data_IF_012264699138
#
_entry.id   IF_012264699138
#
_cell.length_a   1.000
_cell.length_b   1.000
_cell.length_c   1.000
_cell.angle_alpha   90.00
_cell.angle_beta   90.00
_cell.angle_gamma   90.00
#
_symmetry.space_group_name_H-M   'P 1'
#
loop_
_entity.id
_entity.type
_entity.pdbx_description
1 polymer ?
#
# COMPACT_ATOMS: atom_id res chain seq x y z
N UNK A 1 -1.96 -17.54 5.08
CA UNK A 1 -1.38 -19.14 4.81
C UNK A 1 -0.52 -19.41 3.28
N UNK A 2 -1.04 -18.21 2.46
CA UNK A 2 0.13 -17.63 1.22
C UNK A 2 1.77 -17.19 1.77
N UNK A 3 1.34 -16.25 2.34
CA UNK A 3 2.57 -15.72 3.20
C UNK A 3 3.37 -16.25 4.31
N UNK A 4 3.03 -17.02 4.71
CA UNK A 4 3.71 -18.37 5.39
C UNK A 4 4.59 -19.23 5.01
N UNK A 5 3.96 -19.22 3.55
CA UNK A 5 4.54 -20.32 2.51
C UNK A 5 6.20 -19.99 1.99
N UNK A 6 5.48 -18.76 0.96
CA UNK A 6 6.24 -18.29 0.23
C UNK A 6 7.05 -16.93 0.66
N UNK A 7 6.71 -16.22 1.74
CA UNK A 7 7.33 -14.97 2.39
C UNK A 7 6.26 -13.97 2.25
N UNK A 8 6.88 -12.93 2.39
CA UNK A 8 5.78 -11.47 2.30
C UNK A 8 6.40 -10.80 1.19
N UNK A 9 7.28 -10.89 0.52
CA UNK A 9 8.27 -10.20 -0.26
C UNK A 9 7.92 -11.12 -2.00
N UNK A 10 7.75 -11.99 -1.66
CA UNK A 10 7.64 -12.83 -3.30
C UNK A 10 6.04 -13.31 -3.14
N UNK A 11 5.18 -13.12 -2.21
CA UNK A 11 3.81 -13.05 -2.54
C UNK A 11 3.73 -11.91 -3.03
N UNK A 12 3.84 -10.66 -2.67
CA UNK A 12 3.35 -9.30 -3.13
C UNK A 12 3.44 -8.94 -4.88
N UNK A 13 5.14 -9.40 -5.31
CA UNK A 13 5.86 -9.23 -6.32
C UNK A 13 4.55 -10.48 -6.78
N UNK A 14 4.31 -11.62 -7.14
CA UNK A 14 3.79 -12.41 -7.70
C UNK A 14 2.16 -11.65 -7.95
N UNK A 15 1.50 -11.35 -6.68
CA UNK A 15 0.34 -10.82 -7.31
C UNK A 15 0.59 -9.66 -7.97
N UNK A 16 1.67 -9.02 -8.16
CA UNK A 16 1.58 -7.83 -8.83
C UNK A 16 1.97 -8.05 -10.24
N UNK A 17 2.72 -8.78 -10.36
CA UNK A 17 2.83 -10.14 -11.93
C UNK A 17 1.68 -9.96 -12.37
N UNK A 18 1.05 -11.18 -11.75
CA UNK A 18 0.20 -12.00 -12.07
C UNK A 18 -1.59 -10.33 -12.51
N UNK A 19 -1.53 -9.83 -11.70
CA UNK A 19 -2.66 -8.47 -12.24
C UNK A 19 -2.00 -7.95 -13.29
N UNK A 20 -1.00 -7.89 -14.06
CA UNK A 20 -0.79 -7.39 -14.83
C UNK A 20 -1.05 -8.52 -15.86
N UNK A 21 -0.61 -9.14 -16.03
CA UNK A 21 -0.99 -10.20 -16.70
C UNK A 21 -2.52 -10.33 -16.69
N UNK A 22 -3.50 -10.35 -16.33
CA UNK A 22 -5.05 -10.10 -16.26
C UNK A 22 -5.18 -8.88 -16.81
N UNK A 23 -4.74 -8.14 -16.92
CA UNK A 23 -5.26 -6.85 -17.89
C UNK A 23 -5.06 -7.07 -19.28
N UNK A 24 -3.82 -7.92 -19.65
CA UNK A 24 -3.79 -8.56 -21.11
C UNK A 24 -5.10 -9.19 -21.31
N UNK A 25 -5.48 -10.05 -20.13
CA UNK A 25 -6.54 -11.05 -20.57
C UNK A 25 -8.23 -9.83 -20.70
N UNK A 26 -7.96 -9.08 -19.99
CA UNK A 26 -8.97 -7.71 -19.95
C UNK A 26 -8.92 -7.08 -21.33
N UNK A 27 -8.27 -6.88 -21.77
CA UNK A 27 -7.72 -6.36 -23.26
C UNK A 27 -7.89 -6.80 -24.05
N UNK A 28 -8.03 -8.03 -24.38
CA UNK A 28 -8.67 -9.39 -25.22
C UNK A 28 -10.16 -9.12 -25.17
N UNK A 29 -10.94 -9.47 -23.77
CA UNK A 29 -12.06 -9.35 -23.86
C UNK A 29 -12.62 -7.99 -24.27
N UNK A 30 -12.05 -6.94 -24.64
CA UNK A 30 -12.15 -5.57 -24.92
C UNK A 30 -12.26 -5.73 -26.45
N UNK A 31 -11.02 -6.47 -27.08
CA UNK A 31 -10.80 -6.21 -28.55
C UNK A 31 -12.07 -7.38 -28.91
N UNK A 32 -12.55 -8.72 -28.49
CA UNK A 32 -13.21 -9.62 -29.08
C UNK A 32 -14.68 -9.55 -28.62
N UNK A 33 -14.88 -7.97 -28.17
CA UNK A 33 -16.20 -7.71 -27.71
C UNK A 33 -17.41 -8.76 -26.69
N UNK A 34 -16.70 -9.15 -25.87
CA UNK A 34 -16.93 -10.29 -25.30
C UNK A 34 -17.36 -9.92 -23.73
N UNK A 35 -18.53 -9.52 -23.84
CA UNK A 35 -18.73 -9.00 -21.71
C UNK A 35 -18.15 -10.58 -21.21
N UNK A 36 -18.62 -11.76 -21.71
CA UNK A 36 -18.19 -12.74 -20.34
C UNK A 36 -16.90 -12.83 -20.40
N UNK A 37 -16.01 -12.60 -21.33
CA UNK A 37 -14.71 -12.73 -21.04
C UNK A 37 -14.01 -11.68 -20.12
N UNK A 38 -14.29 -10.22 -20.03
CA UNK A 38 -14.62 -8.74 -19.54
C UNK A 38 -14.60 -9.38 -18.28
N UNK A 39 -16.01 -9.64 -17.65
CA UNK A 39 -16.41 -10.19 -16.69
C UNK A 39 -15.57 -10.83 -15.65
N UNK A 40 -15.36 -12.31 -16.10
CA UNK A 40 -14.39 -13.10 -15.88
C UNK A 40 -12.82 -12.81 -15.73
N UNK A 41 -12.28 -12.37 -16.24
CA UNK A 41 -11.21 -11.23 -16.42
C UNK A 41 -11.44 -10.61 -14.91
N UNK A 42 -12.22 -9.49 -14.79
CA UNK A 42 -12.51 -8.85 -13.89
C UNK A 42 -12.69 -9.42 -12.00
N UNK A 43 -13.19 -10.40 -12.54
CA UNK A 43 -13.79 -10.82 -11.19
C UNK A 43 -11.83 -12.13 -10.62
N UNK A 44 -11.45 -12.67 -11.91
CA UNK A 44 -10.26 -13.39 -11.34
C UNK A 44 -9.22 -12.05 -10.82
N UNK A 45 -9.17 -10.90 -11.03
CA UNK A 45 -8.43 -9.61 -11.07
C UNK A 45 -8.52 -9.18 -9.62
N UNK A 46 -10.20 -9.07 -9.48
CA UNK A 46 -10.71 -9.05 -7.69
C UNK A 46 -9.79 -10.10 -6.63
N UNK A 47 -9.44 -11.46 -7.11
CA UNK A 47 -9.51 -12.34 -6.07
C UNK A 47 -7.30 -12.01 -6.03
N UNK A 48 -6.81 -11.35 -6.91
CA UNK A 48 -5.06 -11.11 -6.64
C UNK A 48 -5.33 -9.71 -6.43
N UNK A 49 -6.09 -9.08 -6.39
CA UNK A 49 -6.22 -7.52 -5.85
C UNK A 49 -5.82 -7.06 -4.25
N UNK A 50 -7.06 -8.19 -3.70
CA UNK A 50 -7.22 -8.03 -2.77
C UNK A 50 -6.00 -8.66 -1.76
N UNK A 51 -5.15 -9.61 -1.71
CA UNK A 51 -4.12 -10.10 -0.86
C UNK A 51 -2.73 -8.79 -1.41
N UNK A 52 -2.97 -8.23 -2.89
CA UNK A 52 -1.64 -7.24 -3.22
C UNK A 52 -1.93 -6.27 -1.86
N UNK A 53 -3.34 -5.53 -1.53
CA UNK A 53 -3.93 -4.47 -0.60
C UNK A 53 -3.65 -4.80 0.38
N UNK A 54 -3.89 -5.63 0.79
CA UNK A 54 -3.63 -6.25 2.24
C UNK A 54 -1.93 -6.27 2.74
N UNK A 55 -1.09 -6.94 1.86
CA UNK A 55 0.38 -6.85 1.60
C UNK A 55 0.87 -5.53 2.23
N UNK A 56 0.03 -4.48 1.04
CA UNK A 56 0.92 -3.37 0.99
C UNK A 56 0.74 -2.50 2.67
N UNK A 57 -0.60 -2.71 3.08
CA UNK A 57 -0.67 -1.94 4.76
C UNK A 57 0.31 -3.15 5.68
N UNK A 58 0.75 -3.93 5.58
CA UNK A 58 2.02 -4.70 6.22
C UNK A 58 3.19 -4.69 5.97
N UNK A 59 3.23 -3.79 4.60
CA UNK A 59 4.45 -2.95 4.18
C UNK A 59 4.74 -1.76 4.79
N UNK A 60 3.91 -1.03 4.68
CA UNK A 60 3.62 0.23 5.60
C UNK A 60 4.00 0.33 6.97
N UNK A 61 3.22 -0.97 7.55
CA UNK A 61 3.66 -1.12 9.55
C UNK A 61 4.97 -1.52 9.57
N UNK A 62 6.09 -2.79 8.73
CA UNK A 62 7.06 -2.50 8.88
C UNK A 62 7.83 -1.82 8.96
N UNK A 63 7.86 -0.48 7.29
CA UNK A 63 8.70 0.50 6.97
C UNK A 63 8.64 1.53 8.35
N UNK A 64 7.52 1.41 8.94
CA UNK A 64 7.59 2.87 10.37
C UNK A 64 8.45 1.62 11.49
N UNK A 65 7.75 0.79 11.28
CA UNK A 65 8.80 -0.23 12.67
C UNK A 65 10.02 0.22 12.68
N UNK A 66 10.91 -0.27 11.20
CA UNK A 66 12.27 0.13 10.58
C UNK A 66 12.73 1.65 10.78
N UNK A 67 11.92 2.59 10.42
CA UNK A 67 12.42 4.06 10.74
C UNK A 67 11.92 4.11 11.96
N UNK A 68 11.10 3.78 13.28
CA UNK A 68 11.49 3.56 14.65
C UNK A 68 12.33 3.50 15.40
N UNK A 69 12.37 2.00 14.58
CA UNK A 69 14.09 1.54 14.99
C UNK A 69 15.43 2.31 15.30
N UNK A 70 15.55 3.40 13.97
CA UNK A 70 16.63 3.90 13.46
C UNK A 70 16.37 5.65 14.54
N UNK A 71 15.32 5.71 14.81
CA UNK A 71 15.22 6.79 15.16
C UNK A 71 15.19 7.22 16.77
N UNK A 72 14.99 5.77 16.99
CA UNK A 72 14.81 5.63 18.72
C UNK A 72 13.74 6.71 19.59
N UNK A 73 13.05 7.19 18.52
CA UNK A 73 11.78 7.68 19.26
C UNK A 73 10.78 7.10 18.70
N UNK A 74 9.29 7.09 19.30
CA UNK A 74 8.31 6.75 18.75
C UNK A 74 7.66 7.82 17.72
N UNK A 75 6.95 7.48 16.59
CA UNK A 75 7.16 8.05 15.38
C UNK A 75 5.05 8.01 14.98
N UNK A 76 4.32 7.34 16.01
CA UNK A 76 2.88 7.39 15.94
C UNK A 76 2.83 8.42 15.38
N UNK A 77 2.67 9.49 15.67
CA UNK A 77 2.56 10.99 15.21
C UNK A 77 2.51 11.47 14.10
N UNK A 78 3.88 11.17 13.56
CA UNK A 78 4.36 11.92 12.27
C UNK A 78 4.32 10.77 11.02
N UNK A 79 3.41 9.20 11.36
CA UNK A 79 3.12 9.12 10.24
C UNK A 79 2.01 9.74 9.02
N UNK A 80 1.12 10.24 10.01
CA UNK A 80 0.31 11.40 9.39
C UNK A 80 1.24 12.39 8.30
N UNK A 81 2.06 13.07 8.65
CA UNK A 81 2.33 13.75 7.51
C UNK A 81 2.72 13.81 6.54
N UNK A 82 3.41 12.29 6.57
CA UNK A 82 3.68 11.88 4.94
C UNK A 82 2.25 11.76 4.15
N UNK A 83 1.23 11.35 4.75
CA UNK A 83 -0.11 11.32 3.69
C UNK A 83 -0.33 12.84 3.44
N UNK A 84 -0.09 13.91 4.14
CA UNK A 84 -0.41 15.02 3.53
C UNK A 84 -0.05 15.36 2.81
N UNK A 85 1.47 14.57 2.42
CA UNK A 85 2.43 15.46 1.19
C UNK A 85 2.30 14.59 0.30
N UNK A 86 1.74 12.96 0.22
CA UNK A 86 0.95 12.41 -0.78
C UNK A 86 -0.07 13.10 -1.29
N UNK A 87 -1.14 13.40 -1.18
CA UNK A 87 -2.18 13.55 -1.11
C UNK A 87 -2.13 14.78 -2.33
N UNK A 88 -1.63 15.71 -2.49
CA UNK A 88 -2.05 17.05 -3.80
C UNK A 88 -1.21 15.98 -4.99
N UNK A 89 -0.20 15.32 -5.22
CA UNK A 89 0.51 14.16 -5.87
C UNK A 89 -0.60 13.36 -6.58
N UNK A 90 -1.21 12.77 -5.47
CA UNK A 90 -2.53 12.05 -5.63
C UNK A 90 -3.55 12.49 -6.76
N UNK A 91 -3.69 13.79 -6.23
CA UNK A 91 -4.98 14.30 -6.69
C UNK A 91 -4.12 14.54 -8.16
N UNK A 92 -3.53 15.34 -8.45
CA UNK A 92 -2.85 15.63 -9.85
C UNK A 92 -2.32 14.24 -10.58
N UNK A 93 -1.83 13.20 -10.49
CA UNK A 93 -1.82 11.79 -10.69
C UNK A 93 -3.67 11.35 -11.38
N UNK A 94 -4.70 12.07 -10.56
CA UNK A 94 -6.01 11.54 -10.66
C UNK A 94 -6.47 12.19 -11.72
N UNK A 95 -5.91 13.46 -12.23
CA UNK A 95 -6.19 14.26 -13.62
C UNK A 95 -5.82 13.21 -14.99
N UNK A 96 -4.69 12.56 -15.03
CA UNK A 96 -4.34 11.92 -15.83
C UNK A 96 -4.99 10.93 -16.56
N UNK A 97 -5.91 10.69 -16.13
CA UNK A 97 -6.72 9.60 -16.85
C UNK A 97 -8.05 10.64 -17.52
N UNK A 98 -8.59 10.68 -17.11
CA UNK A 98 -9.53 11.96 -17.80
C UNK A 98 -9.21 12.71 -18.82
N UNK A 99 -7.90 13.09 -18.52
CA UNK A 99 -7.27 14.00 -19.63
C UNK A 99 -7.44 13.14 -20.88
N UNK A 100 -6.45 11.90 -20.69
CA UNK A 100 -6.26 10.90 -21.84
C UNK A 100 -7.61 10.46 -22.33
N UNK A 101 -8.78 10.25 -21.90
CA UNK A 101 -10.21 10.05 -21.96
C UNK A 101 -10.59 10.84 -22.65
N UNK A 102 -10.38 12.55 -22.27
CA UNK A 102 -11.37 13.41 -23.11
C UNK A 102 -10.60 13.64 -24.61
N UNK A 103 -8.86 13.32 -24.56
CA UNK A 103 -8.25 13.46 -25.88
C UNK A 103 -8.62 12.01 -26.62
N UNK A 104 -8.93 11.27 -26.32
CA UNK A 104 -9.93 10.22 -27.33
C UNK A 104 -11.33 9.91 -27.76
N UNK A 105 -11.85 11.25 -27.15
CA UNK A 105 -12.81 11.12 -27.73
C UNK A 105 -14.08 11.56 -26.93
N UNK A 106 -13.97 11.10 -25.77
CA UNK A 106 -14.65 11.42 -24.16
C UNK A 106 -15.63 12.64 -24.38
N UNK A 107 -16.56 13.11 -25.11
CA UNK A 107 -17.26 14.56 -25.58
C UNK A 107 -18.48 14.75 -24.59
N UNK A 108 -19.27 15.37 -24.25
CA UNK A 108 -20.33 15.64 -23.73
C UNK A 108 -21.70 15.17 -24.31
N UNK A 109 -21.44 14.83 -25.30
CA UNK A 109 -22.31 14.09 -26.18
C UNK A 109 -22.87 12.52 -25.54
N UNK A 110 -23.91 11.80 -25.49
CA UNK A 110 -24.02 10.74 -25.08
C UNK A 110 -23.72 9.53 -26.20
N UNK A 111 -24.41 10.16 -27.22
CA UNK A 111 -23.92 8.77 -28.46
C UNK A 111 -22.48 7.88 -28.85
N UNK A 112 -21.51 9.07 -28.62
CA UNK A 112 -20.44 7.92 -28.28
C UNK A 112 -20.15 6.77 -27.78
N UNK A 113 -21.20 6.79 -26.21
CA UNK A 113 -20.88 5.88 -25.58
C UNK A 113 -21.34 4.71 -26.53
N UNK A 114 -21.88 4.64 -27.64
CA UNK A 114 -22.82 3.28 -28.41
C UNK A 114 -21.72 3.21 -29.70
N UNK A 115 -21.07 3.64 -29.88
CA UNK A 115 -20.14 3.51 -31.15
C UNK A 115 -19.06 2.74 -30.32
N UNK A 116 -19.22 1.76 -30.94
CA UNK A 116 -18.69 0.28 -30.59
C UNK A 116 -16.72 0.49 -30.42
N UNK A 117 -16.61 1.34 -31.38
CA UNK A 117 -15.41 2.07 -31.85
C UNK A 117 -14.43 2.75 -30.66
N UNK A 118 -15.37 3.58 -30.14
CA UNK A 118 -15.04 4.63 -29.48
C UNK A 118 -14.91 4.13 -27.53
N UNK A 119 -16.11 3.44 -27.45
CA UNK A 119 -15.75 2.54 -26.02
C UNK A 119 -14.94 1.74 -26.06
N UNK A 120 -14.23 0.85 -27.06
CA UNK A 120 -13.60 -0.16 -27.25
C UNK A 120 -11.93 0.80 -27.00
N UNK A 121 -11.77 1.93 -27.75
CA UNK A 121 -11.06 2.88 -27.17
C UNK A 121 -10.45 2.53 -25.70
N UNK A 122 -12.24 3.87 -25.24
CA UNK A 122 -12.00 4.07 -23.72
C UNK A 122 -11.38 3.33 -22.87
N UNK A 123 -11.84 1.61 -22.73
CA UNK A 123 -11.82 0.39 -21.97
C UNK A 123 -10.39 0.31 -22.37
N UNK A 124 -9.20 0.35 -23.51
CA UNK A 124 -8.00 0.01 -23.43
C UNK A 124 -7.29 1.23 -22.99
N UNK A 125 -7.47 2.28 -22.93
CA UNK A 125 -6.91 3.12 -22.62
C UNK A 125 -6.78 2.82 -20.93
N UNK A 126 -8.26 2.70 -20.23
CA UNK A 126 -7.89 2.71 -18.84
C UNK A 126 -7.64 1.36 -18.39
N UNK A 127 -6.99 0.59 -19.37
CA UNK A 127 -6.20 -1.10 -19.12
C UNK A 127 -4.88 -0.44 -18.93
N UNK A 128 -4.60 0.07 -20.21
CA UNK A 128 -3.37 0.26 -19.75
C UNK A 128 -2.55 1.22 -18.77
N UNK A 129 -3.27 2.43 -18.49
CA UNK A 129 -3.21 3.45 -17.78
C UNK A 129 -2.98 2.99 -16.10
N UNK A 130 -4.00 1.44 -16.10
CA UNK A 130 -4.20 0.54 -14.91
C UNK A 130 -2.92 0.14 -14.88
N UNK A 131 -2.72 -0.76 -15.78
CA UNK A 131 -1.58 -1.35 -15.69
C UNK A 131 -0.23 -1.33 -15.63
N UNK A 132 -0.15 0.03 -15.92
CA UNK A 132 1.17 1.29 -15.95
C UNK A 132 1.45 1.46 -14.53
N UNK A 133 0.43 1.39 -13.77
CA UNK A 133 0.02 2.20 -12.26
C UNK A 133 0.71 0.93 -11.57
N UNK A 134 -0.18 -0.15 -11.90
CA UNK A 134 0.32 -1.45 -11.10
C UNK A 134 2.11 -2.19 -11.42
N UNK A 135 2.28 -1.91 -12.60
CA UNK A 135 3.91 -1.88 -12.64
C UNK A 135 4.34 -1.20 -11.83
N UNK A 136 4.43 0.25 -11.50
CA UNK A 136 5.44 1.24 -10.94
C UNK A 136 5.37 1.15 -9.70
N UNK A 137 3.94 0.29 -9.50
CA UNK A 137 3.89 0.43 -8.28
C UNK A 137 4.49 -0.71 -7.39
N UNK A 138 5.27 -1.77 -8.26
CA UNK A 138 5.77 -2.87 -7.46
C UNK A 138 7.36 -2.53 -7.64
N UNK A 139 7.51 -1.51 -7.96
CA UNK A 139 9.56 -1.12 -8.70
C UNK A 139 9.95 -1.19 -7.38
N UNK A 140 9.52 -0.52 -6.18
CA UNK A 140 9.83 -0.32 -5.00
C UNK A 140 10.17 -1.57 -4.20
N UNK A 141 9.08 -2.39 -3.95
CA UNK A 141 9.57 -3.61 -3.87
C UNK A 141 10.19 -4.24 -4.15
N UNK A 142 10.87 -4.31 -5.49
CA UNK A 142 12.26 -5.21 -6.11
C UNK A 142 13.12 -4.92 -5.44
N UNK A 143 13.38 -3.94 -4.85
CA UNK A 143 14.82 -3.55 -4.23
C UNK A 143 14.24 -3.56 -2.61
N UNK A 144 13.08 -3.98 -1.81
CA UNK A 144 13.15 -3.94 -0.72
C UNK A 144 13.62 -5.65 -0.35
N UNK A 145 14.86 -5.39 0.80
CA UNK A 145 15.45 -6.51 0.91
C UNK A 145 15.06 -6.93 2.44
N UNK A 146 14.31 -6.05 3.01
CA UNK A 146 13.68 -6.61 4.45
C UNK A 146 12.76 -8.08 4.58
N UNK A 147 13.76 -8.90 5.10
CA UNK A 147 13.15 -10.45 5.07
C UNK A 147 12.32 -10.63 7.16
N UNK A 148 11.37 -11.19 6.40
CA UNK A 148 10.57 -11.60 7.56
C UNK A 148 11.51 -11.99 9.21
N UNK A 149 12.82 -12.46 8.91
CA UNK A 149 13.61 -12.50 10.02
C UNK A 149 14.13 -11.55 10.56
N UNK A 150 14.75 -10.45 9.72
CA UNK A 150 14.91 -9.08 9.90
C UNK A 150 13.84 -8.09 10.57
N UNK A 151 12.51 -8.37 10.38
CA UNK A 151 12.07 -7.79 11.10
C UNK A 151 11.32 -7.41 12.24
N UNK A 152 11.19 -9.22 12.33
CA UNK A 152 11.48 -10.16 13.83
C UNK A 152 12.44 -9.35 15.12
N UNK A 153 13.59 -9.25 14.59
CA UNK A 153 14.55 -8.99 15.58
C UNK A 153 14.36 -7.17 15.81
N UNK A 154 13.95 -6.82 14.87
CA UNK A 154 13.73 -5.39 15.36
C UNK A 154 12.48 -5.07 16.46
N UNK A 155 11.61 -6.02 16.05
CA UNK A 155 10.17 -6.00 17.06
C UNK A 155 11.20 -6.23 18.62
N UNK A 156 11.72 -7.50 18.47
CA UNK A 156 12.11 -7.74 19.86
C UNK A 156 12.99 -6.32 20.73
N UNK A 157 13.70 -6.33 19.84
CA UNK A 157 14.49 -4.77 20.40
C UNK A 157 13.72 -3.91 20.02
N UNK A 158 12.74 -3.26 20.42
CA UNK A 158 12.03 -2.37 20.20
C UNK A 158 10.94 -2.60 21.41
N UNK A 159 10.73 -4.08 21.96
CA UNK A 159 10.45 -4.41 22.89
C UNK A 159 10.89 -4.61 24.33
N UNK A 160 12.25 -4.57 23.94
CA UNK A 160 12.91 -4.52 25.01
C UNK A 160 13.59 -3.02 25.77
N UNK A 161 13.52 -2.39 24.26
CA UNK A 161 13.68 -0.98 24.79
C UNK A 161 12.42 -0.03 25.07
N UNK A 162 11.29 -0.29 25.37
CA UNK A 162 10.12 -0.01 25.95
C UNK A 162 9.82 -0.48 27.22
N UNK A 163 10.36 -1.96 27.51
CA UNK A 163 10.39 -2.92 29.07
C UNK A 163 11.50 -1.71 30.22
N UNK A 164 12.80 -1.40 29.36
CA UNK A 164 14.06 -0.33 29.79
C UNK A 164 13.46 0.94 30.49
N UNK A 165 12.26 1.79 29.64
CA UNK A 165 11.70 2.89 29.68
C UNK A 165 10.71 3.14 30.90
N UNK A 166 9.70 1.78 30.52
CA UNK A 166 8.56 1.40 31.94
C UNK A 166 9.50 1.26 33.36
N UNK A 167 10.13 0.07 33.09
CA UNK A 167 11.08 0.18 34.47
C UNK A 167 11.89 1.58 35.26
N UNK A 168 12.16 2.17 34.20
CA UNK A 168 13.24 3.34 34.68
C UNK A 168 12.26 4.60 35.19
N UNK A 169 10.55 4.82 34.43
CA UNK A 169 9.74 5.51 34.83
C UNK A 169 9.14 5.15 36.24
N UNK A 170 8.86 3.77 36.88
CA UNK A 170 8.50 3.42 38.20
C UNK A 170 9.94 3.77 38.74
N UNK A 171 10.57 3.05 38.70
CA UNK A 171 12.06 3.82 39.35
C UNK A 171 11.74 5.31 40.20
N UNK A 172 11.61 6.29 39.07
CA UNK A 172 11.08 7.56 39.24
C UNK A 172 10.07 7.90 40.04
N UNK A 173 9.33 7.37 39.60
CA UNK A 173 7.80 7.67 40.44
C UNK A 173 7.73 7.01 41.79
N UNK A 174 8.30 5.29 41.97
CA UNK A 174 8.66 5.63 43.54
C UNK A 174 9.44 6.34 44.22
N UNK A 175 10.25 6.91 43.64
CA UNK A 175 11.74 8.23 44.13
C UNK A 175 10.72 8.75 44.42
N UNK A 176 9.99 9.76 43.77
CA UNK A 176 9.52 11.29 43.79
C UNK A 176 8.37 10.85 45.05
N UNK A 177 7.82 9.35 45.18
CA UNK A 177 6.68 9.46 46.18
C UNK A 177 7.25 8.79 47.79
N UNK A 178 8.76 8.46 47.03
CA UNK A 178 9.62 8.18 48.46
C UNK A 178 9.43 9.65 49.53
N UNK A 179 10.10 10.61 48.38
CA UNK A 179 10.55 11.88 48.99
C UNK A 179 9.45 13.26 49.32
N UNK A 180 7.90 12.27 48.93
CA UNK A 180 7.10 13.30 49.06
C UNK A 180 6.43 12.56 50.60
N UNK A 181 6.72 11.43 51.12
CA UNK A 181 6.36 11.42 52.28
C UNK A 181 7.22 11.71 53.87
N UNK A 182 8.72 12.47 53.33
CA UNK A 182 9.07 12.51 54.45
C UNK A 182 8.62 13.86 55.31
N UNK A 183 8.15 13.29 55.92
CA UNK A 183 7.47 14.98 56.88
C UNK A 183 8.98 15.91 57.14
N UNK A 184 8.57 16.86 56.96
CA UNK A 184 9.19 17.92 57.16
C UNK A 184 9.37 17.98 59.02
N UNK A 185 10.57 17.72 59.27
CA UNK A 185 10.97 18.08 61.29
C UNK A 185 11.66 19.01 61.34
N UNK A 186 11.41 20.20 60.52
CA UNK A 186 11.97 21.12 61.43
C UNK A 186 10.90 21.62 62.35
#
# INVERSE_FOLDING_TARGET
>A
WLVKKFGIRNTYIWCRFIQVALFGVLALGVMQSSMIIYVLGALLMSIFSTPANALNKSYASIVWDYQQYISNERLDGFMGVFTYLSTPIGLLMGYILPFLLTRNGLTTDWDILFDLSISKGIFIIHIVVAAASVLLSAIPFLFFDLQEDGHNKIIEELRKRAQQEEASHQEEQSHKEAMSTEPENA
#
